data_IF_210189247691
#
_entry.id   IF_210189247691
#
_cell.length_a   1.000
_cell.length_b   1.000
_cell.length_c   1.000
_cell.angle_alpha   90.00
_cell.angle_beta   90.00
_cell.angle_gamma   90.00
#
_symmetry.space_group_name_H-M   'P 1'
#
loop_
_entity.id
_entity.type
_entity.pdbx_description
1 polymer ?
#
# COMPACT_ATOMS: atom_id res chain seq x y z
N UNK A 1 18.03 3.05 -4.36
CA UNK A 1 17.99 1.85 -3.56
C UNK A 1 17.43 0.85 -4.66
N UNK A 2 17.84 -0.51 -4.57
CA UNK A 2 17.72 -1.76 -5.81
C UNK A 2 16.10 -1.75 -5.62
N UNK A 3 15.27 -2.51 -6.39
CA UNK A 3 14.25 -2.82 -6.62
C UNK A 3 14.31 -4.15 -5.35
N UNK A 4 14.93 -4.95 -5.30
CA UNK A 4 15.19 -5.88 -4.88
C UNK A 4 15.29 -5.53 -3.09
N UNK A 5 16.04 -4.69 -2.79
CA UNK A 5 16.42 -4.20 -1.34
C UNK A 5 15.01 -3.38 -1.37
N UNK A 6 14.28 -2.55 -2.14
CA UNK A 6 13.05 -2.44 -1.53
C UNK A 6 11.81 -3.35 -1.14
N UNK A 7 11.78 -4.34 -2.06
CA UNK A 7 10.79 -5.60 -1.86
C UNK A 7 11.51 -6.22 -0.42
N UNK A 8 12.66 -6.82 -0.23
CA UNK A 8 13.04 -6.75 1.04
C UNK A 8 12.95 -5.96 2.24
N UNK A 9 13.18 -4.51 2.18
CA UNK A 9 11.91 -3.35 2.84
C UNK A 9 10.82 -3.60 3.15
N UNK A 10 9.82 -3.98 2.23
CA UNK A 10 8.56 -4.27 2.67
C UNK A 10 8.42 -5.16 3.26
N UNK A 11 9.05 -6.66 3.29
CA UNK A 11 8.94 -7.91 4.24
C UNK A 11 9.28 -7.41 5.68
N UNK A 12 10.63 -6.88 5.65
CA UNK A 12 11.16 -6.59 7.14
C UNK A 12 10.60 -5.69 7.42
N UNK A 13 9.74 -4.73 6.89
CA UNK A 13 9.55 -3.45 8.08
C UNK A 13 8.02 -3.40 7.71
N UNK A 14 7.29 -3.32 6.39
CA UNK A 14 5.82 -3.48 6.50
C UNK A 14 5.30 -4.41 7.02
N UNK A 15 5.25 -5.97 6.28
CA UNK A 15 4.97 -6.88 6.41
C UNK A 15 5.81 -7.11 8.43
N UNK A 16 6.83 -7.11 8.65
CA UNK A 16 7.11 -7.64 9.73
C UNK A 16 7.08 -6.34 11.05
N UNK A 17 6.06 -5.60 10.64
CA UNK A 17 5.16 -4.90 12.36
C UNK A 17 3.97 -4.91 11.80
N UNK A 18 3.00 -5.31 11.01
CA UNK A 18 2.18 -5.30 10.42
C UNK A 18 1.69 -5.99 11.49
N UNK A 19 1.26 -7.09 11.73
CA UNK A 19 0.81 -8.02 13.38
C UNK A 19 0.83 -7.48 14.22
N UNK A 20 1.72 -6.72 14.62
CA UNK A 20 1.69 -5.39 15.97
C UNK A 20 1.03 -4.36 16.19
N UNK A 21 0.78 -3.68 14.17
CA UNK A 21 -0.05 -2.93 14.35
C UNK A 21 -1.47 -2.98 14.27
N UNK A 22 -1.66 -4.48 13.59
CA UNK A 22 -2.86 -4.53 13.32
C UNK A 22 -3.45 -4.61 15.25
N UNK A 23 -2.40 -5.51 15.70
CA UNK A 23 -3.05 -5.70 17.47
C UNK A 23 -2.87 -4.76 18.60
N UNK A 24 -2.73 -3.15 18.09
CA UNK A 24 -2.86 -1.63 18.37
C UNK A 24 -4.46 -1.02 18.57
N UNK A 25 -5.10 -2.10 17.54
CA UNK A 25 -6.57 -1.03 17.30
C UNK A 25 -7.36 -1.75 18.45
N UNK A 26 -8.30 -1.20 18.43
CA UNK A 26 -9.74 -1.67 19.45
C UNK A 26 -10.37 -3.22 18.96
N UNK A 27 -10.29 -3.73 19.63
CA UNK A 27 -11.09 -5.20 18.90
C UNK A 27 -12.00 -5.36 17.87
N UNK A 28 -13.01 -4.83 18.31
CA UNK A 28 -14.11 -4.44 17.44
C UNK A 28 -13.76 -3.38 15.94
N UNK A 29 -12.81 -2.45 16.25
CA UNK A 29 -12.52 -1.64 14.87
C UNK A 29 -11.64 -2.85 13.70
N UNK A 30 -10.66 -3.94 14.45
CA UNK A 30 -9.64 -4.55 14.02
C UNK A 30 -10.12 -5.85 13.05
N UNK A 31 -11.31 -6.35 13.75
CA UNK A 31 -11.91 -7.12 13.26
C UNK A 31 -13.47 -6.64 12.21
N UNK A 32 -13.90 -5.41 12.54
CA UNK A 32 -14.31 -4.29 11.46
C UNK A 32 -13.62 -4.21 9.73
N UNK A 33 -12.44 -3.92 10.17
CA UNK A 33 -11.77 -3.86 8.95
C UNK A 33 -11.24 -5.36 8.52
N UNK A 34 -10.94 -6.36 9.34
CA UNK A 34 -10.76 -7.59 8.66
C UNK A 34 -11.84 -8.37 7.72
N UNK A 35 -13.14 -8.07 8.49
CA UNK A 35 -14.00 -8.34 7.52
C UNK A 35 -14.40 -7.46 6.08
N UNK A 36 -14.33 -6.18 6.21
CA UNK A 36 -14.11 -5.73 5.31
C UNK A 36 -13.37 -6.11 3.99
N UNK A 37 -12.27 -7.07 4.37
CA UNK A 37 -11.44 -7.47 3.10
C UNK A 37 -11.63 -8.96 2.97
N UNK A 38 -13.19 -9.08 3.86
CA UNK A 38 -13.58 -10.74 3.18
C UNK A 38 -13.39 -11.76 4.39
N UNK A 39 -12.70 -11.66 5.10
CA UNK A 39 -12.18 -12.42 5.96
C UNK A 39 -12.84 -12.50 7.73
N UNK A 40 -13.13 -13.87 7.91
CA UNK A 40 -13.35 -13.88 9.63
C UNK A 40 -12.73 -13.71 10.60
N UNK A 41 -11.41 -13.87 10.56
CA UNK A 41 -10.17 -13.93 11.88
C UNK A 41 -9.46 -12.68 10.69
N UNK A 42 -8.32 -11.97 12.20
CA UNK A 42 -6.99 -12.03 11.61
C UNK A 42 -6.12 -12.99 10.94
N UNK A 43 -6.41 -14.01 11.43
CA UNK A 43 -5.63 -15.49 10.97
C UNK A 43 -5.93 -15.78 9.23
N UNK A 44 -7.08 -15.96 9.48
CA UNK A 44 -7.51 -16.04 8.14
C UNK A 44 -6.63 -15.34 6.87
N UNK A 45 -6.87 -14.43 6.98
CA UNK A 45 -6.28 -13.11 6.31
C UNK A 45 -4.70 -13.06 6.44
N UNK A 46 -4.76 -13.58 7.40
CA UNK A 46 -2.57 -13.93 7.02
C UNK A 46 -2.25 -15.06 6.80
N UNK A 47 -3.15 -16.03 6.66
CA UNK A 47 -3.21 -17.12 6.35
C UNK A 47 -3.26 -17.56 5.01
N UNK A 48 -3.86 -16.35 4.21
CA UNK A 48 -4.47 -16.19 2.67
C UNK A 48 -2.95 -15.61 2.44
N UNK A 49 -2.67 -14.39 2.71
CA UNK A 49 -1.00 -13.74 2.60
C UNK A 49 -0.14 -14.76 2.79
N UNK A 50 -0.18 -15.44 3.66
CA UNK A 50 1.30 -16.43 3.85
C UNK A 50 1.26 -18.06 2.87
N UNK A 51 0.62 -18.26 2.07
CA UNK A 51 0.10 -19.18 1.27
C UNK A 51 0.60 -18.07 0.02
N UNK A 52 0.48 -17.11 -0.57
CA UNK A 52 0.79 -16.41 -1.53
C UNK A 52 2.07 -15.96 -1.45
N UNK A 53 2.68 -16.33 -0.03
CA UNK A 53 4.39 -15.90 -0.03
C UNK A 53 5.24 -17.00 -0.28
N UNK A 54 4.38 -18.53 0.33
CA UNK A 54 5.18 -19.65 0.19
C UNK A 54 4.50 -20.04 -1.55
N UNK A 55 3.47 -20.30 -2.18
CA UNK A 55 3.87 -20.14 -3.56
C UNK A 55 4.69 -19.50 -4.45
N UNK A 56 4.71 -18.15 -4.44
CA UNK A 56 5.06 -17.16 -5.12
C UNK A 56 6.72 -17.28 -4.58
N UNK A 57 7.18 -17.56 -3.61
CA UNK A 57 9.23 -17.87 -3.29
C UNK A 57 9.26 -19.38 -4.16
N UNK A 58 8.64 -20.39 -4.02
CA UNK A 58 8.46 -21.82 -4.59
C UNK A 58 8.75 -21.51 -5.94
N UNK A 59 7.96 -20.57 -6.78
CA UNK A 59 8.19 -20.05 -8.22
C UNK A 59 9.29 -19.26 -8.57
N UNK A 60 9.92 -18.34 -7.56
CA UNK A 60 11.13 -17.24 -7.43
C UNK A 60 12.07 -17.88 -7.44
N UNK A 61 12.68 -18.88 -6.31
CA UNK A 61 13.29 -19.45 -6.21
C UNK A 61 13.63 -21.22 -7.47
N UNK A 62 12.73 -21.31 -7.88
CA UNK A 62 12.89 -22.68 -9.03
C UNK A 62 13.29 -21.80 -9.86
N UNK A 63 12.75 -20.21 -10.54
CA UNK A 63 14.02 -19.70 -11.08
C UNK A 63 15.04 -19.71 -11.32
N UNK A 64 15.33 -19.35 -9.86
CA UNK A 64 16.57 -18.83 -9.76
C UNK A 64 17.50 -20.21 -9.77
N UNK A 65 17.11 -21.08 -9.28
CA UNK A 65 17.94 -22.32 -9.23
C UNK A 65 18.01 -23.17 -10.28
N UNK A 66 17.22 -22.51 -12.01
CA UNK A 66 16.80 -22.76 -12.95
C UNK A 66 16.27 -24.76 -12.91
N UNK A 67 15.32 -24.45 -11.58
CA UNK A 67 14.57 -25.47 -11.81
C UNK A 67 13.36 -25.53 -12.87
N UNK A 68 13.04 -27.02 -13.29
CA UNK A 68 11.23 -27.09 -13.74
C UNK A 68 10.01 -26.50 -12.61
N UNK A 69 9.11 -25.28 -12.93
CA UNK A 69 8.44 -24.81 -12.04
C UNK A 69 7.18 -25.53 -13.00
N UNK A 70 5.87 -25.31 -12.29
CA UNK A 70 4.49 -25.76 -13.13
C UNK A 70 3.71 -24.23 -12.84
N UNK A 71 3.50 -24.26 -14.40
CA UNK A 71 2.57 -22.71 -14.38
C UNK A 71 1.46 -22.80 -14.15
N UNK A 72 1.05 -22.91 -12.74
CA UNK A 72 -0.42 -22.94 -12.58
C UNK A 72 -1.40 -21.99 -12.94
N UNK A 73 -2.77 -21.96 -13.69
CA UNK A 73 -3.69 -21.20 -13.93
C UNK A 73 -4.36 -21.23 -12.35
N UNK A 74 -4.43 -20.03 -11.44
CA UNK A 74 -5.50 -20.49 -10.21
C UNK A 74 -6.61 -19.68 -10.78
N UNK A 75 -7.90 -20.33 -9.64
CA UNK A 75 -8.58 -19.86 -9.17
C UNK A 75 -8.52 -19.04 -7.85
N UNK A 76 -8.13 -18.08 -8.11
CA UNK A 76 -8.03 -17.29 -6.64
C UNK A 76 -8.81 -17.64 -5.28
N UNK A 77 -10.30 -17.19 -5.88
CA UNK A 77 -11.11 -17.82 -4.87
C UNK A 77 -11.25 -19.56 -3.94
N UNK A 78 -10.75 -20.19 -4.74
CA UNK A 78 -10.42 -21.96 -4.58
C UNK A 78 -9.03 -21.91 -3.89
N UNK A 79 -8.11 -21.12 -4.50
CA UNK A 79 -6.86 -21.05 -4.04
C UNK A 79 -6.74 -20.21 -1.77
N UNK A 80 -8.01 -19.38 -1.90
CA UNK A 80 -7.69 -18.21 -0.78
C UNK A 80 -8.58 -19.04 0.12
N UNK A 81 -9.70 -20.18 -0.05
CA UNK A 81 -10.41 -20.83 0.35
C UNK A 81 -9.58 -21.86 1.17
N UNK A 82 -8.83 -22.75 0.47
CA UNK A 82 -7.90 -23.61 0.57
C UNK A 82 -6.50 -23.45 1.56
N UNK A 83 -6.31 -22.01 1.55
CA UNK A 83 -5.37 -21.57 2.60
C UNK A 83 -5.89 -20.93 3.91
N UNK A 84 -6.93 -20.29 4.01
CA UNK A 84 -7.94 -20.53 4.98
C UNK A 84 -8.11 -21.65 5.46
N UNK A 85 -8.81 -22.91 4.94
CA UNK A 85 -9.26 -23.75 5.15
C UNK A 85 -8.36 -25.08 6.13
N UNK A 86 -6.73 -24.61 5.72
CA UNK A 86 -5.67 -25.26 6.13
C UNK A 86 -5.17 -24.73 7.21
N UNK A 87 -5.52 -23.64 7.50
CA UNK A 87 -5.18 -23.26 9.22
C UNK A 87 -6.16 -23.04 9.97
N UNK A 88 -7.77 -23.10 9.65
CA UNK A 88 -8.87 -22.58 10.33
C UNK A 88 -8.89 -23.22 11.66
N UNK A 89 -8.22 -24.45 11.69
CA UNK A 89 -8.22 -25.02 13.68
C UNK A 89 -6.93 -24.70 14.14
N UNK A 90 -6.14 -24.25 13.50
CA UNK A 90 -4.47 -24.28 14.36
C UNK A 90 -5.31 -23.01 15.86
N UNK A 91 -3.62 -23.50 16.77
CA UNK A 91 -3.99 -22.64 17.36
C UNK A 91 -3.39 -21.25 16.98
N UNK A 92 -3.77 -20.26 17.64
CA UNK A 92 -3.38 -18.80 17.14
C UNK A 92 -1.79 -18.75 17.62
N UNK A 93 -1.31 -18.79 18.60
CA UNK A 93 -0.06 -18.51 19.10
C UNK A 93 1.11 -19.42 18.05
N UNK A 94 0.86 -20.63 17.93
CA UNK A 94 1.43 -21.64 16.96
C UNK A 94 1.84 -21.02 15.26
N UNK A 95 0.13 -20.69 14.87
CA UNK A 95 -0.12 -20.03 13.43
C UNK A 95 0.40 -18.79 13.38
N UNK A 96 0.72 -18.00 14.74
CA UNK A 96 1.58 -16.68 14.57
C UNK A 96 3.07 -16.42 14.45
N UNK A 97 3.51 -18.02 15.28
CA UNK A 97 4.55 -18.41 15.15
C UNK A 97 5.47 -18.84 13.59
N UNK A 98 4.40 -19.60 12.77
CA UNK A 98 4.69 -19.70 11.54
C UNK A 98 4.45 -18.90 10.68
N UNK A 99 3.55 -17.66 11.10
CA UNK A 99 3.83 -17.06 10.24
C UNK A 99 5.02 -15.95 10.18
N UNK A 100 5.63 -15.60 11.52
CA UNK A 100 6.41 -14.88 11.31
C UNK A 100 8.31 -15.46 10.83
N UNK A 101 8.03 -17.11 10.96
CA UNK A 101 9.13 -17.74 10.61
C UNK A 101 8.93 -18.02 9.32
N UNK A 102 7.85 -17.51 8.76
CA UNK A 102 7.60 -18.24 6.90
C UNK A 102 8.56 -16.50 6.56
N UNK A 103 7.71 -15.69 7.02
CA UNK A 103 8.28 -14.08 6.73
C UNK A 103 9.89 -14.29 6.80
N UNK A 104 10.50 -14.31 7.72
CA UNK A 104 12.21 -14.43 7.92
C UNK A 104 12.11 -15.38 6.72
N UNK A 105 11.72 -16.83 6.62
CA UNK A 105 12.68 -17.52 5.72
C UNK A 105 12.53 -16.55 4.23
N UNK A 106 10.84 -15.84 3.87
CA UNK A 106 11.36 -15.08 2.43
C UNK A 106 12.27 -13.95 2.28
N UNK A 107 12.08 -13.36 3.70
CA UNK A 107 13.48 -12.02 3.67
C UNK A 107 15.01 -13.19 2.97
N UNK A 108 15.33 -13.96 4.20
CA UNK A 108 16.48 -15.11 3.49
C UNK A 108 17.02 -15.39 2.19
N UNK A 109 15.32 -15.75 1.41
CA UNK A 109 15.25 -16.18 0.58
C UNK A 109 15.58 -15.26 -0.72
N UNK A 110 15.18 -14.21 -0.94
CA UNK A 110 15.19 -13.06 -1.01
C UNK A 110 16.24 -12.35 -1.18
N UNK A 111 17.64 -12.49 -0.22
CA UNK A 111 18.77 -11.61 0.08
C UNK A 111 19.36 -12.72 -0.56
N UNK A 112 19.14 -14.40 -1.08
CA UNK A 112 19.82 -15.00 -2.20
C UNK A 112 19.71 -14.84 -3.44
N UNK A 113 18.76 -13.94 -3.81
CA UNK A 113 18.58 -14.32 -4.67
C UNK A 113 19.49 -13.46 -6.04
N UNK A 114 20.42 -13.46 -7.08
CA UNK A 114 20.81 -12.40 -7.75
C UNK A 114 20.19 -11.59 -8.27
N UNK A 115 20.78 -10.04 -8.41
CA UNK A 115 20.20 -9.06 -8.98
C UNK A 115 19.76 -9.49 -10.52
N UNK A 116 20.84 -10.41 -10.99
CA UNK A 116 20.21 -10.48 -12.50
C UNK A 116 18.78 -11.62 -12.46
N UNK A 117 18.84 -12.23 -11.62
CA UNK A 117 17.38 -13.10 -11.67
C UNK A 117 16.82 -12.58 -10.83
N UNK A 118 16.64 -11.64 -10.11
CA UNK A 118 15.50 -10.28 -9.83
C UNK A 118 14.70 -9.47 -10.79
N UNK A 119 15.83 -9.10 -11.51
CA UNK A 119 15.58 -8.32 -12.47
C UNK A 119 14.70 -8.90 -13.90
N UNK A 120 14.50 -10.19 -13.66
CA UNK A 120 13.65 -11.20 -14.50
C UNK A 120 12.42 -10.86 -13.99
N UNK A 121 11.69 -10.19 -15.46
CA UNK A 121 10.11 -9.77 -15.35
C UNK A 121 9.06 -10.69 -14.71
N UNK A 122 9.57 -12.09 -14.88
CA UNK A 122 8.64 -13.05 -14.19
C UNK A 122 8.53 -12.91 -12.48
N UNK A 123 9.84 -12.76 -12.39
CA UNK A 123 10.47 -12.47 -10.42
C UNK A 123 9.59 -11.35 -10.12
N UNK A 124 9.79 -10.31 -10.89
CA UNK A 124 9.59 -8.94 -10.81
C UNK A 124 7.87 -9.25 -10.67
N UNK A 125 6.81 -10.19 -11.40
CA UNK A 125 5.65 -10.02 -10.89
C UNK A 125 4.88 -10.17 -9.86
N UNK A 126 5.83 -11.72 -9.68
CA UNK A 126 5.51 -12.45 -8.37
C UNK A 126 5.59 -11.20 -6.90
N UNK A 127 7.06 -11.06 -7.16
CA UNK A 127 7.22 -9.66 -5.61
C UNK A 127 6.66 -8.63 -5.77
N UNK A 128 5.90 -8.23 -6.52
CA UNK A 128 5.33 -7.05 -6.49
C UNK A 128 3.66 -7.41 -6.73
N UNK A 129 3.45 -8.84 -7.19
CA UNK A 129 1.80 -8.97 -6.67
C UNK A 129 1.88 -9.36 -5.08
N UNK A 130 2.89 -10.21 -4.47
CA UNK A 130 2.91 -11.10 -3.07
C UNK A 130 3.42 -9.91 -2.24
N UNK A 131 4.47 -8.69 -2.27
CA UNK A 131 4.43 -7.96 -1.10
C UNK A 131 4.60 -6.70 -1.32
N UNK A 132 4.54 -6.55 -2.40
CA UNK A 132 3.75 -4.56 -2.31
C UNK A 132 2.45 -4.02 -2.47
N UNK A 133 1.91 -4.74 -3.81
CA UNK A 133 0.71 -4.96 -3.91
C UNK A 133 -0.25 -5.33 -3.02
N UNK A 134 -0.07 -6.80 -2.46
CA UNK A 134 -0.86 -7.36 -1.67
C UNK A 134 -0.92 -6.29 -0.10
N UNK A 135 0.18 -5.80 0.38
CA UNK A 135 0.32 -4.90 1.35
C UNK A 135 -0.63 -3.69 1.46
N UNK A 136 -0.65 -3.03 0.15
CA UNK A 136 -1.22 -1.75 -0.14
C UNK A 136 -3.19 -2.65 -0.33
N UNK A 137 -3.39 -3.70 -1.31
CA UNK A 137 -4.48 -4.33 -1.16
C UNK A 137 -5.18 -4.91 0.27
N UNK A 138 -4.34 -5.14 1.48
CA UNK A 138 -4.74 -5.73 2.67
C UNK A 138 -4.10 -5.00 3.40
N UNK A 139 -4.62 -3.58 3.54
CA UNK A 139 -3.99 -2.36 4.38
C UNK A 139 -4.72 -2.12 5.66
N UNK A 140 -5.27 -3.62 6.41
CA UNK A 140 -6.02 -3.29 7.37
C UNK A 140 -5.26 -2.32 8.61
N UNK A 141 -3.71 -1.95 9.14
CA UNK A 141 -3.67 -1.39 9.47
C UNK A 141 -2.15 -0.42 8.80
N UNK A 142 -2.31 0.48 9.03
CA UNK A 142 -0.86 1.29 8.31
C UNK A 142 -0.35 1.68 9.07
N UNK A 143 0.94 1.68 8.20
CA UNK A 143 2.48 2.09 8.63
C UNK A 143 3.24 3.06 8.16
N UNK A 144 4.43 3.17 8.98
CA UNK A 144 4.81 4.87 8.68
C UNK A 144 5.83 4.56 7.25
N UNK A 145 6.28 2.88 6.78
CA UNK A 145 7.56 2.67 5.76
C UNK A 145 6.39 2.41 4.27
N UNK A 146 5.35 1.75 4.67
CA UNK A 146 4.09 2.06 3.25
C UNK A 146 3.55 3.29 2.73
N UNK A 147 3.39 4.60 3.87
CA UNK A 147 3.54 5.69 3.29
C UNK A 147 4.37 6.36 2.74
N UNK A 148 5.97 6.04 3.10
CA UNK A 148 6.77 6.84 2.73
C UNK A 148 7.46 6.49 1.25
N UNK A 149 7.18 4.86 1.24
CA UNK A 149 7.77 4.05 0.09
C UNK A 149 6.74 4.43 -1.22
N UNK A 150 5.21 4.66 -0.61
CA UNK A 150 4.13 5.35 -1.57
C UNK A 150 4.53 6.08 -1.86
N UNK A 151 4.98 7.71 -1.57
CA UNK A 151 5.04 8.89 -1.60
C UNK A 151 6.53 9.06 -2.36
N UNK A 152 7.49 8.20 -1.66
CA UNK A 152 8.88 8.37 -2.41
C UNK A 152 9.38 7.42 -4.03
N UNK A 153 8.28 6.34 -4.24
CA UNK A 153 8.67 5.35 -5.47
C UNK A 153 7.65 5.48 -6.44
N UNK A 154 6.09 5.82 -5.73
CA UNK A 154 4.79 5.46 -6.55
C UNK A 154 4.57 6.53 -6.73
N UNK A 155 4.13 7.52 -6.05
CA UNK A 155 3.38 8.63 -6.63
C UNK A 155 4.43 9.73 -7.51
N UNK A 156 5.93 9.61 -8.05
CA UNK A 156 6.49 10.35 -8.80
C UNK A 156 6.10 9.75 -10.26
N UNK A 157 5.80 8.11 -9.74
CA UNK A 157 5.58 7.43 -11.23
C UNK A 157 4.84 8.40 -11.97
N UNK A 158 3.68 8.34 -11.65
CA UNK A 158 2.42 9.01 -11.97
C UNK A 158 2.26 9.97 -13.42
N UNK A 159 2.89 11.07 -12.92
CA UNK A 159 3.17 11.89 -14.13
C UNK A 159 4.07 11.10 -15.26
N UNK A 160 4.98 10.63 -15.00
CA UNK A 160 5.51 9.71 -16.20
C UNK A 160 4.82 8.96 -16.97
N UNK A 161 4.29 8.05 -16.05
CA UNK A 161 3.22 7.27 -16.75
C UNK A 161 2.14 7.71 -17.59
N UNK A 162 1.13 8.86 -16.69
CA UNK A 162 0.87 9.50 -17.54
C UNK A 162 0.93 10.00 -18.77
N UNK A 163 2.37 10.53 -18.61
CA UNK A 163 2.89 11.16 -19.93
C UNK A 163 2.75 10.58 -21.29
N UNK A 164 3.35 8.87 -20.73
CA UNK A 164 3.61 7.81 -21.60
C UNK A 164 2.48 7.37 -22.10
N UNK A 165 0.96 7.46 -21.63
CA UNK A 165 0.10 6.91 -22.46
C UNK A 165 0.22 7.32 -23.86
N UNK A 166 -0.29 6.25 -24.52
CA UNK A 166 -1.18 6.31 -26.03
C UNK A 166 -2.33 6.79 -26.01
N UNK A 167 -3.07 6.67 -25.06
CA UNK A 167 -4.79 7.23 -24.65
C UNK A 167 -5.10 7.97 -23.47
N UNK A 168 -4.37 9.23 -23.60
CA UNK A 168 -4.95 9.91 -22.20
C UNK A 168 -6.20 10.08 -22.13
N UNK A 169 -7.03 10.55 -23.38
CA UNK A 169 -8.45 10.67 -23.35
C UNK A 169 -9.20 9.57 -22.77
N UNK A 170 -8.78 8.00 -23.26
CA UNK A 170 -10.06 6.89 -22.14
C UNK A 170 -9.36 7.17 -20.38
N UNK A 171 -7.95 7.08 -20.31
CA UNK A 171 -7.80 7.60 -18.99
C UNK A 171 -8.48 8.51 -17.82
N UNK A 172 -8.72 9.43 -18.67
CA UNK A 172 -9.34 10.85 -17.90
C UNK A 172 -11.19 11.01 -17.95
N UNK A 173 -11.07 9.97 -19.32
CA UNK A 173 -12.92 9.69 -19.06
C UNK A 173 -13.29 8.72 -18.03
N UNK A 174 -12.31 7.55 -17.47
CA UNK A 174 -12.31 6.22 -16.49
C UNK A 174 -12.11 7.03 -15.22
N UNK A 175 -11.60 8.14 -14.75
CA UNK A 175 -11.36 9.49 -13.74
C UNK A 175 -12.73 10.02 -13.80
N UNK A 176 -13.22 10.65 -14.62
CA UNK A 176 -14.33 11.33 -14.76
C UNK A 176 -14.26 12.29 -14.36
N UNK A 177 -13.14 12.96 -15.17
CA UNK A 177 -12.12 14.45 -15.35
C UNK A 177 -11.54 14.59 -16.50
N UNK A 178 -11.53 16.08 -16.58
CA UNK A 178 -10.99 16.51 -17.99
C UNK A 178 -9.80 16.93 -18.53
N UNK A 179 -8.65 17.08 -17.15
CA UNK A 179 -7.62 17.14 -17.55
C UNK A 179 -7.17 16.38 -16.30
N UNK A 180 -5.34 15.95 -16.75
CA UNK A 180 -4.81 15.27 -15.30
C UNK A 180 -4.53 16.32 -14.54
N UNK A 181 -4.20 17.48 -14.76
CA UNK A 181 -3.87 18.48 -13.91
C UNK A 181 -5.27 18.63 -12.32
N UNK A 182 -6.32 18.25 -13.06
CA UNK A 182 -7.73 17.69 -11.75
C UNK A 182 -7.23 16.58 -10.80
N UNK A 183 -6.57 15.72 -11.32
CA UNK A 183 -6.10 14.46 -10.90
C UNK A 183 -5.45 15.23 -9.56
N UNK A 184 -4.09 15.61 -9.92
CA UNK A 184 -3.12 16.66 -9.32
C UNK A 184 -3.73 17.86 -8.46
N UNK A 185 -4.40 18.25 -8.49
CA UNK A 185 -5.26 18.95 -7.68
C UNK A 185 -5.93 18.36 -6.59
N UNK A 186 -6.87 17.44 -6.74
CA UNK A 186 -7.44 16.52 -5.86
C UNK A 186 -6.42 15.84 -4.70
N UNK A 187 -5.52 15.04 -5.23
CA UNK A 187 -4.62 14.79 -4.46
C UNK A 187 -3.15 15.75 -3.77
N UNK A 188 -3.14 16.63 -4.42
CA UNK A 188 -2.88 18.09 -3.44
C UNK A 188 -3.79 18.61 -2.32
N UNK A 189 -4.62 18.88 -2.88
CA UNK A 189 -6.07 19.33 -1.64
C UNK A 189 -5.77 18.32 -0.69
N UNK A 190 -6.21 16.93 -0.89
CA UNK A 190 -6.28 15.75 0.39
C UNK A 190 -4.95 15.77 0.98
N UNK A 191 -3.89 15.94 0.66
CA UNK A 191 -2.71 16.27 1.46
C UNK A 191 -2.10 17.43 2.01
N UNK A 192 -3.18 18.42 1.76
CA UNK A 192 -2.94 19.78 2.64
C UNK A 192 -3.80 19.60 3.64
N UNK A 193 -5.17 18.58 3.82
CA UNK A 193 -6.08 18.20 4.91
C UNK A 193 -5.05 17.33 5.59
N UNK A 194 -4.77 16.32 5.12
CA UNK A 194 -3.27 15.07 5.63
C UNK A 194 -2.66 16.07 6.81
N UNK A 195 -1.59 16.95 6.00
CA UNK A 195 -1.30 17.89 6.75
C UNK A 195 -1.34 18.72 8.32
N UNK A 196 -2.83 19.23 7.86
CA UNK A 196 -3.48 19.99 8.89
C UNK A 196 -3.83 19.21 9.78
N UNK A 197 -4.58 17.44 9.31
CA UNK A 197 -4.97 16.54 10.65
C UNK A 197 -3.42 16.24 11.47
N UNK A 198 -2.40 16.23 10.53
CA UNK A 198 -0.84 15.43 11.42
C UNK A 198 -0.55 17.07 12.42
N UNK A 199 -0.60 18.24 11.80
CA UNK A 199 -0.24 19.47 13.26
C UNK A 199 -1.31 19.29 13.90
N UNK A 200 -2.71 19.05 13.72
CA UNK A 200 -3.58 19.22 15.03
C UNK A 200 -3.70 18.14 16.03
N UNK A 201 -3.43 16.73 15.66
CA UNK A 201 -3.04 15.62 16.07
C UNK A 201 -1.95 15.62 17.50
N UNK A 202 -0.64 16.42 16.32
CA UNK A 202 0.67 16.87 17.42
C UNK A 202 0.38 18.22 18.13
N UNK A 203 -0.70 18.63 18.12
CA UNK A 203 -0.70 19.62 19.06
C UNK A 203 -1.69 19.57 20.10
N UNK A 204 -2.38 18.70 19.76
CA UNK A 204 -3.92 18.17 20.82
C UNK A 204 -4.33 17.16 20.62
N UNK A 205 -3.74 15.61 22.11
CA UNK A 205 -4.22 14.30 21.63
C UNK A 205 -5.81 14.53 21.48
N UNK A 206 -6.59 15.16 21.65
CA UNK A 206 -8.11 15.78 21.83
C UNK A 206 -8.46 15.81 20.31
N UNK A 207 -7.97 16.67 19.50
CA UNK A 207 -8.04 16.69 18.38
C UNK A 207 -9.33 16.24 17.95
N UNK A 208 -9.83 16.64 16.92
CA UNK A 208 -10.92 16.34 16.00
C UNK A 208 -10.92 16.85 14.85
N UNK A 209 -10.55 15.58 13.83
CA UNK A 209 -11.19 16.55 12.08
C UNK A 209 -12.36 16.22 12.09
N UNK A 210 -12.96 17.64 10.89
CA UNK A 210 -14.07 17.79 10.64
C UNK A 210 -13.85 17.91 9.20
N UNK A 211 -14.05 15.99 8.62
CA UNK A 211 -13.44 16.23 7.41
C UNK A 211 -14.54 17.16 6.53
N UNK A 212 -14.73 16.99 5.20
CA UNK A 212 -15.20 18.42 4.39
C UNK A 212 -15.88 17.41 3.62
N UNK A 213 -17.18 17.52 2.63
CA UNK A 213 -17.47 16.74 1.92
C UNK A 213 -16.93 16.42 0.72
N UNK A 214 -16.52 15.56 0.49
CA UNK A 214 -15.97 14.80 -0.60
C UNK A 214 -16.09 15.42 -1.82
N UNK A 215 -17.05 15.19 -2.29
CA UNK A 215 -17.68 15.97 -3.89
C UNK A 215 -17.31 17.35 -3.73
N UNK A 216 -17.81 18.11 -3.01
CA UNK A 216 -18.27 19.67 -2.72
C UNK A 216 -16.42 20.16 -2.74
N UNK A 217 -15.80 19.35 -1.83
CA UNK A 217 -14.06 19.66 -1.28
C UNK A 217 -13.59 19.26 -3.16
N UNK A 218 -13.60 18.22 -3.69
CA UNK A 218 -13.48 17.81 -4.91
C UNK A 218 -13.71 19.48 -5.95
N UNK A 219 -14.66 19.58 -6.22
CA UNK A 219 -15.65 20.31 -6.78
C UNK A 219 -14.73 21.74 -6.99
N UNK A 220 -14.26 22.13 -5.78
CA UNK A 220 -13.71 23.38 -4.96
C UNK A 220 -12.16 23.16 -5.58
N UNK A 221 -11.45 22.15 -5.41
CA UNK A 221 -10.01 22.23 -6.06
C UNK A 221 -10.07 21.95 -7.33
N UNK A 222 -10.81 21.47 -8.15
CA UNK A 222 -10.96 21.59 -9.72
C UNK A 222 -11.16 22.83 -9.97
N UNK A 223 -11.89 23.75 -9.41
CA UNK A 223 -12.16 24.76 -9.35
C UNK A 223 -10.86 26.11 -9.22
N UNK A 224 -10.82 26.18 -8.39
CA UNK A 224 -9.11 26.63 -7.22
C UNK A 224 -8.21 26.21 -8.82
N UNK A 225 -8.30 25.56 -9.25
CA UNK A 225 -6.90 25.01 -9.89
C UNK A 225 -6.97 25.32 -11.57
N UNK A 226 -8.32 25.11 -11.81
CA UNK A 226 -8.37 25.35 -13.33
C UNK A 226 -7.87 26.23 -14.36
N UNK A 227 -7.61 27.44 -13.88
CA UNK A 227 -6.76 28.59 -14.46
C UNK A 227 -5.35 28.38 -14.25
N UNK A 228 -4.46 27.30 -13.29
CA UNK A 228 -2.81 26.93 -13.28
C UNK A 228 -2.86 26.27 -14.75
N UNK A 229 -1.28 26.81 -14.92
CA UNK A 229 -1.06 25.10 -16.41
C UNK A 229 -0.06 24.25 -15.59
N UNK A 230 -0.28 23.68 -16.57
CA UNK A 230 0.46 21.53 -16.41
C UNK A 230 1.34 22.37 -15.43
N UNK A 231 2.55 22.75 -15.73
CA UNK A 231 3.70 22.85 -15.32
C UNK A 231 3.32 23.17 -13.76
N UNK A 232 2.98 24.45 -13.80
CA UNK A 232 2.49 24.93 -12.20
C UNK A 232 1.86 24.02 -11.40
N UNK A 233 1.08 23.40 -12.04
CA UNK A 233 0.27 21.88 -11.36
C UNK A 233 1.17 20.95 -11.05
N UNK A 234 1.87 20.21 -11.67
CA UNK A 234 2.87 19.06 -11.31
C UNK A 234 3.92 19.91 -10.55
N UNK A 235 4.47 21.11 -10.67
CA UNK A 235 5.14 21.70 -9.38
C UNK A 235 4.93 21.16 -8.00
N UNK A 236 3.27 22.05 -8.07
CA UNK A 236 3.06 22.19 -6.23
C UNK A 236 2.73 20.73 -5.84
N UNK A 237 2.39 20.09 -6.86
CA UNK A 237 2.14 18.52 -6.98
C UNK A 237 3.73 17.92 -6.08
N UNK A 238 4.71 18.22 -6.68
CA UNK A 238 6.18 17.50 -6.61
C UNK A 238 6.27 18.32 -5.10
N UNK A 239 6.20 19.55 -5.16
CA UNK A 239 6.41 20.55 -3.76
C UNK A 239 5.37 19.80 -2.43
N UNK A 240 4.55 19.63 -2.44
CA UNK A 240 2.97 18.98 -1.66
C UNK A 240 3.76 17.15 -0.91
N UNK A 241 3.99 16.88 -2.14
CA UNK A 241 4.51 15.58 -2.36
C UNK A 241 6.17 15.16 -1.17
N UNK A 242 7.25 16.27 -1.43
CA UNK A 242 8.10 16.20 -0.64
C UNK A 242 7.60 16.84 1.38
N UNK A 243 6.84 18.16 0.74
CA UNK A 243 6.56 18.37 2.16
C UNK A 243 5.33 16.84 3.22
N UNK A 244 4.83 16.80 2.47
CA UNK A 244 4.61 15.28 3.10
C UNK A 244 5.26 14.38 3.61
N UNK A 245 6.33 14.08 2.65
CA UNK A 245 7.37 13.13 2.98
C UNK A 245 8.30 13.53 4.17
N UNK A 246 8.89 14.55 4.94
CA UNK A 246 9.51 15.46 5.44
C UNK A 246 8.92 15.25 6.74
N UNK A 247 7.10 15.73 6.91
CA UNK A 247 6.50 15.36 7.89
C UNK A 247 6.18 14.43 8.43
N UNK A 248 5.98 13.01 7.11
CA UNK A 248 5.58 11.86 7.61
C UNK A 248 7.30 11.21 8.54
N UNK A 249 8.37 11.67 7.93
CA UNK A 249 10.08 11.30 8.54
C UNK A 249 9.86 11.41 9.53
N UNK A 250 9.69 13.19 10.17
CA UNK A 250 9.62 13.24 11.20
C UNK A 250 8.52 13.20 12.03
N UNK A 251 7.28 12.58 11.82
CA UNK A 251 6.34 12.39 12.65
C UNK A 251 7.14 10.89 13.89
N UNK A 252 6.37 11.15 15.00
CA UNK A 252 6.62 9.90 16.04
C UNK A 252 5.93 8.90 15.32
N UNK A 253 6.41 7.51 15.82
CA UNK A 253 5.23 7.06 15.61
C UNK A 253 3.94 6.33 16.18
N UNK A 254 4.13 7.20 17.66
CA UNK A 254 2.57 6.91 18.57
C UNK A 254 1.86 7.91 17.97
N UNK A 255 1.68 9.02 16.93
CA UNK A 255 0.86 9.59 16.60
C UNK A 255 0.06 8.24 15.60
N UNK A 256 -0.06 7.23 15.44
CA UNK A 256 -0.43 6.46 14.09
C UNK A 256 -1.13 5.72 15.07
N UNK A 257 -1.24 5.86 16.72
CA UNK A 257 -2.27 5.32 17.84
C UNK A 257 -3.42 6.13 17.63
N UNK A 258 -3.52 7.40 17.12
CA UNK A 258 -4.44 8.16 16.45
C UNK A 258 -5.43 7.20 15.19
N UNK A 259 -6.14 6.62 15.56
CA UNK A 259 -7.22 5.91 14.59
C UNK A 259 -7.50 6.70 13.13
N UNK A 260 -7.88 7.84 13.74
CA UNK A 260 -8.61 8.53 12.47
C UNK A 260 -7.24 9.49 11.73
N UNK A 261 -6.34 9.68 12.34
CA UNK A 261 -5.08 9.70 11.44
C UNK A 261 -4.38 8.83 10.54
N UNK A 262 -4.49 7.99 11.30
CA UNK A 262 -3.76 6.27 10.75
C UNK A 262 -4.57 6.23 9.58
N UNK A 263 -6.16 6.16 9.25
CA UNK A 263 -7.03 5.96 8.27
C UNK A 263 -7.15 6.65 7.33
N UNK A 264 -6.95 8.19 7.53
CA UNK A 264 -7.03 9.31 6.91
C UNK A 264 -5.68 9.06 6.00
N UNK A 265 -4.59 8.61 6.41
CA UNK A 265 -3.44 8.27 5.90
C UNK A 265 -2.74 7.23 4.90
N UNK A 266 -3.95 6.01 5.29
CA UNK A 266 -4.26 4.80 4.98
C UNK A 266 -5.07 5.25 3.56
N UNK A 267 -6.22 6.03 3.35
CA UNK A 267 -7.05 6.54 2.38
C UNK A 267 -6.01 7.29 1.45
N UNK A 268 -5.99 8.59 1.92
CA UNK A 268 -5.18 9.66 0.74
C UNK A 268 -4.40 9.54 0.49
N UNK A 269 -3.21 9.14 1.24
CA UNK A 269 -1.98 8.65 0.56
C UNK A 269 -1.65 7.18 -0.40
N UNK A 270 -2.61 6.06 0.18
CA UNK A 270 -2.09 4.53 0.11
C UNK A 270 -3.26 4.15 -1.32
N UNK A 271 -4.33 4.18 -0.54
CA UNK A 271 -5.57 3.97 -1.36
C UNK A 271 -5.71 5.16 -2.35
N UNK A 272 -5.71 6.01 -2.21
CA UNK A 272 -6.20 7.44 -3.31
C UNK A 272 -5.04 6.90 -4.48
N UNK A 273 -3.08 6.75 -4.41
CA UNK A 273 -2.52 6.50 -5.15
C UNK A 273 -3.26 5.42 -6.05
N UNK A 274 -3.46 3.94 -5.39
CA UNK A 274 -4.18 3.13 -6.08
C UNK A 274 -5.45 3.40 -7.29
N UNK A 275 -6.33 4.09 -6.57
CA UNK A 275 -7.21 5.15 -7.76
C UNK A 275 -7.34 5.56 -8.53
N UNK A 276 -6.09 5.99 -8.52
CA UNK A 276 -5.34 7.11 -9.52
C UNK A 276 -4.16 6.27 -10.32
N UNK A 277 -3.82 5.12 -10.08
CA UNK A 277 -2.57 4.19 -11.01
C UNK A 277 -3.11 4.05 -12.43
N UNK A 278 -1.99 4.26 -13.11
CA UNK A 278 -2.32 4.24 -14.54
C UNK A 278 -1.03 2.77 -15.05
#
# INVERSE_FOLDING_TARGET
MSEKQRVINFVEHEWGTYVKRFNRLPKDEGLKRVNEEGYETFQDLLAHIMEWWTEGMGIIMAIAEKRKFERKKYDFDVFNAEAVAKYKNWNEAEFMSLFEETRLGVVADLKKVDEEVFANRRVQGWVSGIFTHHARVHLVACGKFILLDTLEHEYPTLITKFDALEDKNEFLKKQGLERFEDILAHIIGWWDEGLKMIAGVKQDSAFVYNAPNTDAFNQELVEQYKNLSADEVRKMFEEKRIALIEVIKNMDEKLFDNLDLERWLAADVVEHFDEHDI
#
